data_IF_599003018085
#
_entry.id   IF_599003018085
#
_cell.length_a   1.000
_cell.length_b   1.000
_cell.length_c   1.000
_cell.angle_alpha   90.00
_cell.angle_beta   90.00
_cell.angle_gamma   90.00
#
_symmetry.space_group_name_H-M   'P 1'
#
loop_
_entity.id
_entity.type
_entity.pdbx_description
1 polymer ?
#
# COMPACT_ATOMS: atom_id res chain seq x y z
N UNK A 1 -5.85 -50.42 -8.74
CA UNK A 1 -5.87 -49.80 -10.22
C UNK A 1 -5.21 -48.04 -9.68
N UNK A 2 -3.69 -48.09 -9.38
CA UNK A 2 -3.40 -46.69 -9.00
C UNK A 2 -3.09 -45.93 -9.86
N UNK A 3 -3.31 -44.74 -9.90
CA UNK A 3 -3.59 -43.60 -10.82
C UNK A 3 -1.97 -42.85 -10.99
N UNK A 4 -1.31 -43.26 -11.53
CA UNK A 4 0.17 -42.69 -11.85
C UNK A 4 0.14 -41.52 -12.10
N UNK A 5 -0.17 -40.28 -11.09
CA UNK A 5 -0.04 -38.83 -11.34
C UNK A 5 1.32 -38.36 -11.95
N UNK A 6 1.11 -38.03 -13.49
CA UNK A 6 2.27 -37.62 -14.54
C UNK A 6 3.04 -36.72 -13.83
N UNK A 7 3.69 -36.48 -14.07
CA UNK A 7 4.65 -35.33 -13.47
C UNK A 7 3.89 -33.84 -13.78
N UNK A 8 3.17 -33.82 -15.17
CA UNK A 8 2.83 -33.13 -15.58
C UNK A 8 1.82 -32.23 -15.05
N UNK A 9 0.74 -32.97 -14.28
CA UNK A 9 -0.16 -32.48 -13.49
C UNK A 9 0.41 -31.77 -11.63
N UNK A 10 1.62 -31.48 -11.82
CA UNK A 10 2.01 -31.17 -10.83
C UNK A 10 2.70 -29.68 -11.12
N UNK A 11 3.04 -29.59 -12.34
CA UNK A 11 3.56 -28.64 -12.90
C UNK A 11 2.38 -27.44 -12.83
N UNK A 12 1.27 -27.93 -13.63
CA UNK A 12 -0.33 -27.42 -13.39
C UNK A 12 -0.89 -26.43 -12.20
N UNK A 13 -0.38 -27.51 -10.76
CA UNK A 13 -0.83 -27.28 -9.71
C UNK A 13 -0.03 -26.27 -9.42
N UNK A 14 1.13 -26.27 -9.40
CA UNK A 14 2.17 -25.35 -9.01
C UNK A 14 2.38 -23.69 -9.65
N UNK A 15 1.45 -23.27 -11.40
CA UNK A 15 1.06 -22.68 -11.83
C UNK A 15 -0.28 -22.31 -10.97
N UNK A 16 -1.27 -22.91 -10.34
CA UNK A 16 -2.23 -22.52 -10.48
C UNK A 16 -1.74 -22.07 -8.81
N UNK A 17 -1.30 -22.58 -7.70
CA UNK A 17 -0.73 -21.94 -6.39
C UNK A 17 0.17 -20.51 -7.08
N UNK A 18 1.09 -20.85 -7.58
CA UNK A 18 1.64 -19.53 -7.91
C UNK A 18 0.65 -18.60 -8.55
N UNK A 19 -0.04 -18.25 -9.28
CA UNK A 19 -0.78 -17.69 -9.84
C UNK A 19 -1.92 -17.05 -8.69
N UNK A 20 -2.46 -17.57 -7.91
CA UNK A 20 -3.56 -17.87 -6.54
C UNK A 20 -2.13 -17.09 -6.13
N UNK A 21 -1.72 -17.06 -5.61
CA UNK A 21 -0.52 -16.38 -4.62
C UNK A 21 -0.63 -15.14 -5.13
N UNK A 22 0.04 -15.19 -6.17
CA UNK A 22 0.07 -13.17 -6.92
C UNK A 22 -1.13 -12.45 -6.74
N UNK A 23 -2.36 -13.28 -7.03
CA UNK A 23 -3.52 -12.44 -6.85
C UNK A 23 -3.94 -12.18 -5.21
N UNK A 24 -3.41 -12.73 -4.08
CA UNK A 24 -3.93 -12.88 -3.05
C UNK A 24 -3.29 -11.43 -2.23
N UNK A 25 -1.94 -11.48 -2.83
CA UNK A 25 -0.73 -10.07 -2.79
C UNK A 25 -1.66 -8.85 -3.51
N UNK A 26 -2.61 -8.93 -4.22
CA UNK A 26 -3.15 -7.25 -4.70
C UNK A 26 -4.30 -7.19 -3.83
N UNK A 27 -4.08 -6.79 -2.74
CA UNK A 27 -5.23 -6.49 -1.58
C UNK A 27 -5.17 -4.68 -2.10
N UNK A 28 -5.74 -4.33 -2.24
CA UNK A 28 -5.97 -2.71 -2.11
C UNK A 28 -6.15 -2.38 -0.74
N UNK A 29 -4.96 -1.84 0.11
CA UNK A 29 -5.17 -1.38 1.38
C UNK A 29 -4.96 -0.15 1.51
N UNK A 30 -6.59 0.54 1.52
CA UNK A 30 -6.83 2.28 1.37
C UNK A 30 -7.05 2.23 2.98
N UNK A 31 -5.67 3.00 3.56
CA UNK A 31 -5.30 4.03 4.79
C UNK A 31 -6.86 4.82 5.11
N UNK A 32 -7.23 4.73 5.93
CA UNK A 32 -8.06 5.64 6.51
C UNK A 32 -7.81 6.28 8.39
N UNK A 33 -8.09 7.71 8.13
CA UNK A 33 -7.91 8.33 9.15
C UNK A 33 -9.28 9.02 9.61
N UNK A 34 -9.06 8.86 11.01
CA UNK A 34 -10.39 9.54 11.60
C UNK A 34 -9.31 10.98 12.33
N UNK A 35 -10.49 12.14 11.70
CA UNK A 35 -10.04 13.54 12.75
C UNK A 35 -10.92 14.14 13.44
N UNK A 36 -10.64 15.16 14.82
CA UNK A 36 -11.82 15.38 15.09
C UNK A 36 -11.65 17.15 14.30
N UNK A 37 -12.94 17.50 14.22
CA UNK A 37 -13.33 18.75 13.83
C UNK A 37 -12.49 19.73 14.39
N UNK A 38 -12.09 21.20 13.92
CA UNK A 38 -11.18 22.31 14.61
C UNK A 38 -9.88 21.53 15.15
N UNK A 39 -9.01 20.84 14.46
CA UNK A 39 -7.72 20.53 14.33
C UNK A 39 -6.98 21.90 14.07
N UNK A 40 -6.03 22.26 14.85
CA UNK A 40 -5.07 23.24 14.65
C UNK A 40 -4.36 22.99 12.81
N UNK A 41 -3.91 24.06 12.65
CA UNK A 41 -3.25 23.61 11.45
C UNK A 41 -1.77 23.68 11.60
N UNK A 42 -0.89 22.40 11.16
CA UNK A 42 0.15 21.77 11.13
C UNK A 42 0.03 20.71 12.43
N UNK A 43 -1.30 20.43 13.09
CA UNK A 43 -1.19 19.29 13.84
C UNK A 43 -1.15 17.99 12.50
N UNK A 44 -0.43 16.80 13.29
CA UNK A 44 0.21 15.55 12.91
C UNK A 44 -1.41 14.74 12.52
N UNK A 45 -1.70 14.51 11.33
CA UNK A 45 -3.01 13.54 11.30
C UNK A 45 -2.77 11.89 11.02
N UNK A 46 -1.39 11.48 10.77
CA UNK A 46 -0.84 10.03 10.59
C UNK A 46 0.19 10.11 10.40
N UNK A 47 1.02 8.66 10.26
CA UNK A 47 2.39 8.59 9.63
C UNK A 47 1.90 7.82 8.31
N UNK A 48 1.84 8.29 7.07
CA UNK A 48 1.68 7.32 5.88
C UNK A 48 2.56 6.82 5.70
N UNK A 49 4.06 7.11 5.87
CA UNK A 49 5.10 6.59 5.31
C UNK A 49 5.27 4.63 5.90
N UNK A 50 4.88 4.70 7.57
CA UNK A 50 5.14 3.39 8.32
C UNK A 50 3.26 2.61 8.05
N UNK A 51 2.23 2.94 7.58
CA UNK A 51 1.26 2.15 7.09
C UNK A 51 1.43 1.92 5.78
N UNK A 52 2.08 2.52 4.91
CA UNK A 52 2.38 2.01 3.59
C UNK A 52 3.59 1.62 3.22
N UNK A 53 4.18 1.40 4.71
CA UNK A 53 5.80 0.60 4.34
C UNK A 53 6.54 1.14 3.56
N UNK A 54 6.88 2.91 3.23
CA UNK A 54 7.57 3.41 2.54
C UNK A 54 8.80 4.03 3.39
N UNK A 55 9.94 3.31 3.20
CA UNK A 55 10.88 4.80 3.85
C UNK A 55 11.30 6.25 3.08
N UNK A 56 12.41 6.97 4.28
CA UNK A 56 12.53 8.36 4.11
C UNK A 56 12.81 8.35 2.10
N UNK A 57 13.18 7.91 1.78
CA UNK A 57 14.23 7.31 0.31
C UNK A 57 13.01 6.99 -0.34
N UNK A 58 12.36 6.33 -0.74
CA UNK A 58 11.06 6.19 -1.19
C UNK A 58 9.81 6.93 -1.38
N UNK A 59 10.01 7.89 -0.32
CA UNK A 59 9.17 9.38 -0.51
C UNK A 59 9.42 10.25 -1.16
N UNK A 60 10.66 10.41 -1.23
CA UNK A 60 11.58 11.22 -2.30
C UNK A 60 11.52 10.71 -3.12
N UNK A 61 11.87 9.18 -4.06
CA UNK A 61 11.99 8.95 -5.34
C UNK A 61 10.54 9.28 -5.72
N UNK A 62 10.00 8.48 -4.74
CA UNK A 62 8.36 8.44 -5.50
C UNK A 62 7.47 9.82 -5.40
N UNK A 63 7.97 10.93 -5.27
CA UNK A 63 7.39 12.18 -5.41
C UNK A 63 6.03 12.42 -4.72
N UNK A 64 6.16 11.58 -3.69
CA UNK A 64 4.75 11.44 -3.01
C UNK A 64 3.91 12.69 -2.85
N UNK A 65 2.88 12.72 -3.42
CA UNK A 65 2.11 14.16 -3.06
C UNK A 65 0.11 13.91 -2.81
N UNK A 66 -0.22 14.67 -2.39
CA UNK A 66 -1.48 14.71 -1.46
C UNK A 66 -2.19 15.68 -3.17
N UNK A 67 -3.16 15.14 -3.29
CA UNK A 67 -4.11 15.13 -4.18
C UNK A 67 -5.82 15.39 -3.99
N UNK A 68 -6.26 16.74 -3.91
CA UNK A 68 -7.37 16.82 -3.32
C UNK A 68 -8.48 17.15 -4.50
N UNK A 69 -9.40 16.38 -4.36
CA UNK A 69 -10.78 15.85 -5.46
C UNK A 69 -11.45 18.20 -5.41
N UNK A 70 -11.67 18.03 -4.26
CA UNK A 70 -12.77 19.39 -4.47
C UNK A 70 -11.83 20.97 -4.13
N UNK A 71 -10.53 21.13 -4.83
CA UNK A 71 -9.54 22.41 -5.35
C UNK A 71 -8.68 22.45 -4.24
N UNK A 72 -9.82 22.66 -2.63
CA UNK A 72 -9.10 23.02 -1.62
C UNK A 72 -8.34 21.94 -0.92
N UNK A 73 -7.04 22.26 -0.55
CA UNK A 73 -5.96 21.46 -0.18
C UNK A 73 -5.88 21.71 1.21
N UNK A 74 -6.48 20.25 2.36
CA UNK A 74 -6.77 21.16 3.46
C UNK A 74 -5.41 19.92 3.72
N UNK A 75 -4.56 19.06 3.69
CA UNK A 75 -4.00 18.28 4.30
C UNK A 75 -2.90 18.37 2.77
N UNK A 76 -1.54 18.45 3.65
CA UNK A 76 -0.07 18.46 3.43
C UNK A 76 0.88 17.49 4.01
N UNK A 77 1.30 16.40 3.14
CA UNK A 77 2.61 15.78 3.33
C UNK A 77 3.68 16.32 3.62
N UNK A 78 4.38 16.37 4.46
CA UNK A 78 6.21 16.47 4.85
C UNK A 78 6.92 15.31 4.80
N UNK A 79 7.17 15.16 3.73
CA UNK A 79 8.07 13.91 3.21
C UNK A 79 9.72 13.63 4.26
N UNK A 80 9.64 14.56 5.47
CA UNK A 80 10.88 14.48 6.32
C UNK A 80 11.52 16.07 6.33
N UNK A 81 11.00 17.10 7.05
CA UNK A 81 12.08 17.48 7.42
C UNK A 81 13.31 16.68 7.92
N UNK A 82 14.24 16.38 7.05
CA UNK A 82 16.06 16.47 7.76
C UNK A 82 16.03 17.81 8.81
N UNK A 83 16.29 17.15 9.94
CA UNK A 83 17.24 17.77 11.19
C UNK A 83 17.78 18.01 10.67
#
# INVERSE_FOLDING_TARGET
MTKRMGYRDWRWQALWWHHFFLFWITTDGQTRYSIPEELKQGSVVGNLAKDLGLGLSDIFDRKLRVASEAGEQYFNVDAGKAT
#
